data_IF_861293634667
#
_entry.id   IF_861293634667
#
_cell.length_a   1.000
_cell.length_b   1.000
_cell.length_c   1.000
_cell.angle_alpha   90.00
_cell.angle_beta   90.00
_cell.angle_gamma   90.00
#
_symmetry.space_group_name_H-M   'P 1'
#
loop_
_entity.id
_entity.type
_entity.pdbx_description
1 polymer ?
#
# COMPACT_ATOMS: atom_id res chain seq x y z
N UNK A 1 4.32 -6.78 16.69
CA UNK A 1 3.94 -5.52 16.13
C UNK A 1 3.01 -5.42 14.87
N UNK A 2 2.48 -5.51 14.41
CA UNK A 2 2.21 -5.39 13.06
C UNK A 2 1.82 -3.71 12.14
N UNK A 3 2.78 -3.75 11.30
CA UNK A 3 3.34 -2.49 10.43
C UNK A 3 1.57 -1.97 9.97
N UNK A 4 1.40 -1.03 9.20
CA UNK A 4 0.57 -0.64 8.72
C UNK A 4 0.37 0.86 8.12
N UNK A 5 -0.05 1.17 7.05
CA UNK A 5 -0.05 2.17 6.13
C UNK A 5 -1.46 2.64 6.16
N UNK A 6 -1.94 4.32 6.02
CA UNK A 6 -3.15 4.58 4.69
C UNK A 6 -2.67 4.92 3.43
N UNK A 7 -3.68 4.38 2.60
CA UNK A 7 -3.56 4.11 1.27
C UNK A 7 -4.41 5.87 0.61
N UNK A 8 -3.79 6.39 0.41
CA UNK A 8 -4.78 7.48 -0.06
C UNK A 8 -4.71 7.57 -1.92
N UNK A 9 -5.61 7.75 -2.35
CA UNK A 9 -5.97 8.29 -3.45
C UNK A 9 -6.19 9.70 -3.99
N UNK A 10 -5.20 10.48 -4.54
CA UNK A 10 -5.60 12.06 -4.29
C UNK A 10 -5.65 12.06 -2.31
N UNK A 11 -6.74 13.09 -2.20
CA UNK A 11 -6.63 13.61 -0.66
C UNK A 11 -7.90 12.46 0.27
N UNK A 12 -8.27 11.14 -0.69
CA UNK A 12 -9.33 10.86 -0.08
C UNK A 12 -8.58 9.33 0.41
N UNK A 13 -8.88 8.94 1.83
CA UNK A 13 -8.34 7.73 2.63
C UNK A 13 -9.21 6.66 1.43
N UNK A 14 -8.73 5.80 0.67
CA UNK A 14 -8.94 4.80 -0.15
C UNK A 14 -8.70 3.36 0.84
N UNK A 15 -7.60 2.95 1.96
CA UNK A 15 -7.82 1.90 2.26
C UNK A 15 -6.54 1.93 3.50
N UNK A 16 -6.76 0.79 3.75
CA UNK A 16 -5.18 0.63 5.06
C UNK A 16 -4.36 -0.76 3.94
N UNK A 17 -3.31 -0.56 4.12
CA UNK A 17 -2.55 -1.81 3.86
C UNK A 17 -2.09 -2.20 5.42
N UNK A 18 -1.95 -3.07 5.54
CA UNK A 18 -0.97 -4.18 6.65
C UNK A 18 -0.15 -5.40 7.04
N UNK A 19 0.57 -5.75 7.12
CA UNK A 19 1.79 -6.69 7.50
C UNK A 19 1.01 -7.36 8.69
N UNK A 20 0.92 -8.48 7.86
CA UNK A 20 0.22 -9.47 9.34
C UNK A 20 1.70 -10.34 9.36
N UNK A 21 1.33 -11.95 10.12
CA UNK A 21 1.74 -12.51 10.27
C UNK A 21 2.76 -13.51 8.79
N UNK A 22 2.27 -13.24 8.06
CA UNK A 22 3.05 -14.24 6.99
C UNK A 22 2.34 -13.56 5.65
N UNK A 23 1.44 -12.63 5.71
CA UNK A 23 0.52 -12.28 4.87
C UNK A 23 0.62 -10.68 4.48
N UNK A 24 0.66 -9.87 3.28
CA UNK A 24 -0.08 -8.22 3.54
C UNK A 24 -1.05 -8.14 2.97
N UNK A 25 -1.91 -7.27 3.66
CA UNK A 25 -3.18 -7.42 3.73
C UNK A 25 -4.11 -5.85 3.29
N UNK A 26 -5.07 -6.14 2.38
CA UNK A 26 -5.46 -4.83 1.74
C UNK A 26 -6.51 -4.73 1.92
N UNK A 27 -7.23 -3.74 2.45
CA UNK A 27 -8.58 -3.43 2.77
C UNK A 27 -8.94 -1.59 2.00
N UNK A 28 -9.87 -1.99 1.22
CA UNK A 28 -10.65 -0.25 0.87
C UNK A 28 -11.31 -0.17 2.06
N UNK A 29 -11.18 1.02 2.36
CA UNK A 29 -11.96 1.82 3.09
C UNK A 29 -14.29 1.77 2.96
N UNK A 30 -14.62 1.52 4.02
CA UNK A 30 -16.07 1.51 3.77
C UNK A 30 -16.98 2.81 2.88
N UNK A 31 -16.12 3.92 3.87
CA UNK A 31 -16.51 5.33 2.78
C UNK A 31 -16.31 5.21 1.72
N UNK A 32 -15.03 4.72 1.26
CA UNK A 32 -14.16 5.31 0.16
C UNK A 32 -15.16 3.84 -1.21
N UNK A 33 -15.32 2.72 -1.04
CA UNK A 33 -16.37 1.74 -2.03
C UNK A 33 -17.73 2.50 -2.34
N UNK A 34 -18.57 3.54 -1.05
CA UNK A 34 -19.54 3.98 -1.21
C UNK A 34 -19.83 5.05 -2.39
N UNK A 35 -18.29 6.01 -2.06
CA UNK A 35 -18.39 6.81 -3.81
C UNK A 35 -18.00 6.22 -4.36
N UNK A 36 -18.69 6.54 -5.85
CA UNK A 36 -17.76 6.77 -7.15
C UNK A 36 -16.56 6.77 -7.37
N UNK A 37 -15.72 6.56 -6.55
CA UNK A 37 -13.94 6.39 -6.87
C UNK A 37 -13.48 5.41 -7.85
N UNK A 38 -12.47 6.09 -7.54
CA UNK A 38 -11.67 4.89 -9.07
C UNK A 38 -10.95 3.47 -8.24
N UNK A 39 -10.14 3.01 -8.18
CA UNK A 39 -9.81 1.60 -7.71
C UNK A 39 -8.01 2.47 -7.49
N UNK A 40 -7.16 1.89 -6.56
CA UNK A 40 -6.34 2.57 -6.08
C UNK A 40 -4.93 1.82 -7.45
N UNK A 41 -5.45 0.85 -7.93
CA UNK A 41 -4.81 -0.14 -9.05
C UNK A 41 -5.67 -0.93 -9.76
N UNK A 42 -5.76 -1.29 -11.05
CA UNK A 42 -6.20 -2.04 -11.64
C UNK A 42 -6.22 -3.23 -11.72
N UNK A 43 -4.81 -3.91 -10.86
CA UNK A 43 -4.94 -5.24 -10.26
C UNK A 43 -5.82 -5.31 -9.24
N UNK A 44 -6.49 -3.79 -8.40
CA UNK A 44 -6.85 -3.68 -6.99
C UNK A 44 -8.37 -3.72 -7.05
N UNK A 45 -9.30 -4.25 -8.22
CA UNK A 45 -9.90 -3.48 -8.12
C UNK A 45 -11.41 -3.39 -6.69
N UNK A 46 -12.09 -2.63 -6.67
CA UNK A 46 -13.38 -1.94 -5.83
C UNK A 46 -13.73 -3.17 -5.40
N UNK A 47 -13.53 -3.39 -4.21
CA UNK A 47 -14.62 -4.47 -3.20
C UNK A 47 -14.71 -4.48 -1.76
N UNK A 48 -15.36 -5.04 -0.69
CA UNK A 48 -15.37 -5.07 0.02
C UNK A 48 -14.38 -6.00 1.02
N UNK A 49 -14.13 -7.35 0.70
CA UNK A 49 -13.55 -8.25 0.51
C UNK A 49 -12.08 -7.88 0.99
N UNK A 50 -11.30 -8.13 1.99
CA UNK A 50 -9.51 -7.94 1.66
C UNK A 50 -9.25 -8.59 0.52
N UNK A 51 -8.03 -7.37 0.43
CA UNK A 51 -6.85 -8.36 -0.20
C UNK A 51 -5.74 -9.06 0.17
N UNK A 52 -5.20 -10.04 0.22
CA UNK A 52 -4.22 -10.81 0.66
C UNK A 52 -3.58 -11.61 0.02
N UNK A 53 -1.92 -10.96 0.25
CA UNK A 53 -0.90 -12.28 -0.05
C UNK A 53 0.02 -12.46 0.27
N UNK A 54 0.97 -13.52 -0.15
CA UNK A 54 2.05 -13.40 0.86
C UNK A 54 3.19 -12.73 0.49
N UNK A 55 3.18 -11.86 -0.56
CA UNK A 55 4.57 -11.10 -0.75
C UNK A 55 3.52 -9.31 -0.61
N UNK A 56 4.46 -8.30 -0.95
CA UNK A 56 3.45 -7.01 -1.01
C UNK A 56 2.99 -7.12 -2.29
N UNK A 57 1.76 -6.54 -2.72
CA UNK A 57 1.22 -6.01 -3.78
C UNK A 57 1.97 -5.18 -5.22
N UNK A 58 1.60 -6.10 -6.12
CA UNK A 58 2.95 -5.21 -7.27
C UNK A 58 2.52 -3.53 -7.36
N UNK A 59 1.64 -3.52 -7.17
CA UNK A 59 1.26 -1.88 -7.23
C UNK A 59 1.87 -1.41 -5.96
N UNK A 60 2.15 -1.26 -4.89
CA UNK A 60 2.63 -0.97 -3.83
C UNK A 60 4.37 -0.97 -4.07
N UNK A 61 4.84 -2.23 -4.85
CA UNK A 61 6.30 -2.35 -4.94
C UNK A 61 6.95 -1.47 -5.81
N UNK A 62 5.71 -1.42 -6.85
CA UNK A 62 6.43 -0.30 -8.38
C UNK A 62 5.95 1.11 -7.75
N UNK A 63 6.01 1.57 -6.53
CA UNK A 63 6.32 2.58 -6.06
C UNK A 63 7.34 3.50 -5.21
N UNK A 64 8.00 1.91 -4.99
CA UNK A 64 9.02 2.00 -4.51
C UNK A 64 10.50 3.03 -5.48
N UNK A 65 11.19 3.72 -5.11
CA UNK A 65 12.27 4.54 -6.19
C UNK A 65 12.54 2.91 -6.01
N UNK A 66 13.01 2.99 -8.13
CA UNK A 66 13.90 2.22 -8.17
C UNK A 66 15.31 3.31 -8.87
N UNK A 67 16.90 2.15 -8.48
CA UNK A 67 18.45 2.61 -9.44
C UNK A 67 18.64 3.77 -8.42
N UNK A 68 19.50 5.10 -8.88
CA UNK A 68 20.07 6.05 -8.74
C UNK A 68 19.11 6.75 -7.42
N UNK A 69 17.41 6.84 -7.82
CA UNK A 69 16.31 7.33 -6.66
C UNK A 69 16.31 6.98 -5.89
N UNK A 70 16.09 5.79 -5.35
CA UNK A 70 16.48 4.79 -4.24
C UNK A 70 17.50 4.92 -3.19
N UNK A 71 18.61 5.41 -3.97
CA UNK A 71 20.27 5.82 -3.25
C UNK A 71 19.70 6.93 -2.43
N UNK A 72 19.03 8.22 -3.10
CA UNK A 72 18.88 9.12 -2.60
C UNK A 72 17.44 9.49 -1.46
N UNK A 73 16.39 8.47 -1.95
CA UNK A 73 15.36 8.18 -0.78
C UNK A 73 16.11 7.65 0.45
N UNK A 74 17.01 7.05 0.52
CA UNK A 74 17.40 6.13 1.37
C UNK A 74 18.53 7.12 2.67
N UNK A 75 18.90 7.80 1.58
CA UNK A 75 20.24 8.88 2.51
C UNK A 75 18.98 9.68 3.08
N UNK A 76 18.10 10.21 2.51
CA UNK A 76 16.82 11.23 2.80
C UNK A 76 16.39 10.84 3.93
N UNK A 77 15.56 9.60 3.88
CA UNK A 77 14.49 9.03 4.42
C UNK A 77 15.05 8.22 5.97
N UNK A 78 16.55 8.35 6.45
CA UNK A 78 16.66 7.81 7.51
C UNK A 78 16.31 6.27 7.67
N UNK A 79 15.76 5.50 6.77
CA UNK A 79 15.46 4.53 6.58
C UNK A 79 15.90 3.52 7.09
N UNK A 80 16.15 2.70 8.19
CA UNK A 80 17.57 2.02 8.47
C UNK A 80 17.78 1.10 8.46
N UNK A 81 18.73 1.00 6.97
CA UNK A 81 19.36 -0.39 5.84
C UNK A 81 19.48 -1.57 6.51
N UNK A 82 18.69 -1.73 7.58
CA UNK A 82 19.06 -3.41 7.99
C UNK A 82 17.54 -3.60 9.12
N UNK A 83 16.90 -4.42 8.29
CA UNK A 83 16.36 -5.73 8.81
C UNK A 83 17.47 -6.73 8.63
#
# INVERSE_FOLDING_TARGET
MNRSGEVYYQDYLAGIISEEEEEYVFTYEAVYLKNNFLPVSLTLPLREASYKSKIIFPFFDGLIPEGWLLDIAIQNWKLNPRL
#
